data_IF_510935483203
#
_entry.id   IF_510935483203
#
_cell.length_a   1.000
_cell.length_b   1.000
_cell.length_c   1.000
_cell.angle_alpha   90.00
_cell.angle_beta   90.00
_cell.angle_gamma   90.00
#
_symmetry.space_group_name_H-M   'P 1'
#
loop_
_entity.id
_entity.type
_entity.pdbx_description
1 polymer ?
#
# COMPACT_ATOMS: atom_id res chain seq x y z
N UNK A 1 3.01 9.47 12.96
CA UNK A 1 4.41 10.73 12.78
C UNK A 1 3.83 11.60 13.74
N UNK A 2 3.06 12.24 14.30
CA UNK A 2 2.85 13.47 15.28
C UNK A 2 3.93 13.68 16.19
N UNK A 3 4.26 12.28 16.85
CA UNK A 3 5.63 12.18 17.72
C UNK A 3 7.19 12.98 17.10
N UNK A 4 7.19 12.86 16.14
CA UNK A 4 8.49 12.63 14.75
C UNK A 4 8.39 14.23 14.75
N UNK A 5 6.84 14.85 14.27
CA UNK A 5 7.48 15.90 13.92
C UNK A 5 7.47 16.80 14.63
N UNK A 6 7.36 16.53 16.78
CA UNK A 6 8.26 17.64 17.32
C UNK A 6 9.09 17.39 17.73
N UNK A 7 10.22 16.73 16.89
CA UNK A 7 11.56 16.81 17.58
C UNK A 7 11.95 17.79 16.67
N UNK A 8 12.52 18.76 17.35
CA UNK A 8 13.78 19.76 17.21
C UNK A 8 15.24 19.60 16.80
N UNK A 9 15.64 19.36 15.90
CA UNK A 9 16.99 19.35 15.81
C UNK A 9 17.86 20.87 16.12
N UNK A 10 19.12 19.99 16.87
CA UNK A 10 20.25 21.32 17.23
C UNK A 10 20.03 22.11 16.00
N UNK A 11 20.66 21.74 14.51
CA UNK A 11 20.64 22.75 13.98
C UNK A 11 18.92 23.32 13.02
N UNK A 12 18.62 24.49 12.70
CA UNK A 12 17.61 24.54 12.25
C UNK A 12 17.34 23.90 10.71
N UNK A 13 18.23 24.17 10.13
CA UNK A 13 18.58 23.15 8.75
C UNK A 13 18.04 21.60 8.91
N UNK A 14 19.13 21.14 9.71
CA UNK A 14 18.49 19.45 10.28
C UNK A 14 16.94 19.64 10.47
N UNK A 15 16.06 20.44 11.13
CA UNK A 15 14.48 20.24 11.44
C UNK A 15 14.19 20.00 10.45
N UNK A 16 14.20 21.26 9.55
CA UNK A 16 13.29 21.55 7.84
C UNK A 16 13.95 20.40 7.91
N UNK A 17 15.03 19.82 7.12
CA UNK A 17 15.00 18.93 6.42
C UNK A 17 14.15 17.41 6.70
N UNK A 18 14.26 17.49 8.03
CA UNK A 18 13.50 16.29 8.92
C UNK A 18 12.13 16.60 8.49
N UNK A 19 11.51 17.72 8.65
CA UNK A 19 10.16 17.98 8.33
C UNK A 19 10.03 17.66 6.85
N UNK A 20 11.23 18.10 5.76
CA UNK A 20 10.46 17.65 4.68
C UNK A 20 10.22 16.22 4.16
N UNK A 21 11.31 15.29 4.71
CA UNK A 21 11.16 13.75 4.82
C UNK A 21 9.74 13.53 5.29
N UNK A 22 9.52 13.74 6.72
CA UNK A 22 7.69 13.16 6.89
C UNK A 22 7.10 13.49 6.44
N UNK A 23 7.07 14.77 5.73
CA UNK A 23 6.13 15.38 5.16
C UNK A 23 5.83 14.37 3.75
N UNK A 24 7.00 14.03 2.84
CA UNK A 24 6.78 13.24 1.93
C UNK A 24 6.63 11.54 2.39
N UNK A 25 6.91 11.41 3.42
CA UNK A 25 6.83 10.07 3.76
C UNK A 25 4.98 9.63 4.41
N UNK A 26 4.69 10.73 4.55
CA UNK A 26 3.17 10.83 4.78
C UNK A 26 2.13 10.98 3.83
N UNK A 27 2.56 11.51 2.94
CA UNK A 27 2.32 11.84 1.24
C UNK A 27 2.07 10.33 0.49
N UNK A 28 3.52 9.60 0.36
CA UNK A 28 3.85 7.92 0.07
C UNK A 28 2.39 7.55 0.76
N UNK A 29 2.52 7.42 2.42
CA UNK A 29 1.60 6.70 2.87
C UNK A 29 0.00 6.36 2.23
N UNK A 30 -0.48 7.92 1.82
CA UNK A 30 -1.79 7.97 1.05
C UNK A 30 -1.64 7.68 -0.04
N UNK A 31 -0.62 7.39 -0.80
CA UNK A 31 -0.77 7.04 -1.73
C UNK A 31 -0.56 5.30 -1.84
N UNK A 32 -0.01 4.79 -1.44
CA UNK A 32 -0.04 3.42 -0.63
C UNK A 32 -1.50 3.05 -0.37
N UNK A 33 -2.37 3.55 0.47
CA UNK A 33 -3.61 3.46 1.09
C UNK A 33 -4.14 3.36 0.06
N UNK A 34 -4.27 4.44 -1.02
CA UNK A 34 -5.39 4.79 -2.34
C UNK A 34 -4.90 3.11 -3.34
N UNK A 35 -3.63 3.24 -3.34
CA UNK A 35 -3.91 1.72 -4.49
C UNK A 35 -3.73 0.76 -3.57
N UNK A 36 -3.75 0.76 -2.48
CA UNK A 36 -4.38 -0.91 -1.95
C UNK A 36 -5.68 -0.36 -2.04
N UNK A 37 -6.57 0.46 -1.46
CA UNK A 37 -8.04 0.52 -1.65
C UNK A 37 -8.47 0.04 -3.43
N UNK A 38 -7.91 0.50 -3.99
CA UNK A 38 -8.14 0.56 -5.59
C UNK A 38 -8.12 -1.55 -5.89
N UNK A 39 -6.64 -2.11 -5.25
CA UNK A 39 -6.60 -3.42 -5.52
C UNK A 39 -7.71 -4.25 -4.96
N UNK A 40 -8.41 -3.72 -3.62
CA UNK A 40 -9.31 -4.35 -2.39
C UNK A 40 -10.86 -3.92 -3.35
N UNK A 41 -10.67 -2.95 -4.25
CA UNK A 41 -12.19 -2.95 -5.08
C UNK A 41 -11.85 -3.93 -5.70
N UNK A 42 -11.09 -4.01 -6.92
CA UNK A 42 -10.46 -4.63 -8.30
C UNK A 42 -11.03 -5.99 -7.67
N UNK A 43 -10.63 -6.96 -6.48
CA UNK A 43 -10.21 -8.25 -5.96
C UNK A 43 -11.68 -8.63 -5.77
N UNK A 44 -12.86 -7.71 -5.64
CA UNK A 44 -14.45 -8.07 -5.36
C UNK A 44 -15.08 -7.74 -6.42
N UNK A 45 -14.10 -7.28 -7.87
CA UNK A 45 -15.22 -7.28 -9.05
C UNK A 45 -16.19 -8.53 -9.57
N UNK A 46 -16.57 -8.49 -10.08
CA UNK A 46 -17.06 -10.33 -10.88
C UNK A 46 -16.10 -10.66 -11.54
N UNK A 47 -15.07 -10.25 -12.06
CA UNK A 47 -13.80 -10.98 -13.02
C UNK A 47 -13.01 -11.51 -11.99
N UNK A 48 -12.56 -11.00 -10.84
CA UNK A 48 -11.45 -11.16 -9.89
C UNK A 48 -12.28 -12.04 -8.93
N UNK A 49 -13.03 -11.68 -7.96
CA UNK A 49 -13.78 -12.29 -7.03
C UNK A 49 -13.91 -13.73 -6.76
N UNK A 50 -14.28 -14.59 -8.00
CA UNK A 50 -14.20 -16.01 -7.77
C UNK A 50 -12.81 -16.60 -7.72
N UNK A 51 -11.90 -16.05 -8.11
CA UNK A 51 -10.75 -16.11 -8.56
C UNK A 51 -10.05 -16.02 -7.00
N UNK A 52 -10.62 -15.04 -6.75
CA UNK A 52 -9.90 -14.72 -5.37
C UNK A 52 -10.66 -15.47 -3.70
N UNK A 53 -11.51 -16.00 -4.17
CA UNK A 53 -12.17 -17.13 -3.33
C UNK A 53 -11.00 -18.40 -3.21
N UNK A 54 -10.90 -18.91 -4.29
CA UNK A 54 -10.44 -20.08 -4.63
C UNK A 54 -8.80 -19.58 -4.33
N UNK A 55 -8.36 -18.35 -4.90
CA UNK A 55 -6.61 -18.30 -4.32
C UNK A 55 -6.69 -18.54 -2.80
N UNK A 56 -7.19 -17.83 -2.11
CA UNK A 56 -7.46 -17.58 -1.19
C UNK A 56 -7.99 -18.73 0.05
N UNK A 57 -8.23 -19.77 -0.33
CA UNK A 57 -8.71 -20.44 0.37
C UNK A 57 -7.18 -21.55 0.75
N UNK A 58 -5.75 -21.00 -0.28
CA UNK A 58 -4.58 -21.34 0.16
C UNK A 58 -4.18 -20.61 1.52
N UNK A 59 -3.64 -21.84 2.14
CA UNK A 59 -2.88 -20.74 3.60
C UNK A 59 -1.36 -19.77 2.82
N UNK A 60 -1.61 -18.62 3.78
CA UNK A 60 -0.79 -17.49 3.32
C UNK A 60 -0.98 -17.21 2.28
N UNK A 61 -1.83 -16.96 1.57
CA UNK A 61 -1.88 -16.33 0.30
C UNK A 61 -2.73 -14.96 0.85
N UNK A 62 -2.28 -14.00 1.02
CA UNK A 62 -3.01 -12.61 1.35
C UNK A 62 -3.86 -11.95 0.14
N UNK A 63 -4.77 -10.80 0.43
CA UNK A 63 -5.15 -10.13 -0.65
C UNK A 63 -4.60 -9.61 -1.64
N UNK A 64 -3.21 -9.13 -1.50
CA UNK A 64 -1.93 -8.37 -2.26
C UNK A 64 -1.97 -9.36 -3.15
N UNK A 65 -0.89 -10.28 -2.20
CA UNK A 65 -0.36 -11.77 -3.32
C UNK A 65 -1.15 -12.71 -4.41
N UNK A 66 -2.83 -12.53 -3.79
CA UNK A 66 -3.45 -13.26 -4.30
C UNK A 66 -3.79 -12.52 -5.94
N UNK A 67 -4.00 -10.92 -5.81
CA UNK A 67 -4.13 -10.45 -7.15
C UNK A 67 -2.82 -10.20 -7.78
N UNK A 68 -1.95 -10.20 -7.29
CA UNK A 68 -0.65 -10.32 -8.15
C UNK A 68 -1.02 -11.26 -8.83
N UNK A 69 -1.28 -12.41 -8.26
CA UNK A 69 -1.67 -14.15 -9.18
C UNK A 69 -2.56 -13.83 -10.19
N UNK A 70 -3.61 -13.37 -9.83
CA UNK A 70 -4.88 -13.52 -10.93
C UNK A 70 -4.41 -11.87 -12.05
N UNK A 71 -3.31 -11.24 -11.22
CA UNK A 71 -3.83 -10.25 -12.91
C UNK A 71 -1.76 -10.20 -13.48
N UNK A 72 -1.50 -10.80 -12.53
CA UNK A 72 0.05 -10.74 -13.52
C UNK A 72 0.64 -12.16 -14.19
N UNK A 73 0.25 -13.18 -13.59
CA UNK A 73 0.44 -14.24 -14.12
C UNK A 73 -0.34 -15.51 -14.55
N UNK A 74 -2.25 -15.17 -13.74
CA UNK A 74 -3.42 -15.83 -14.90
C UNK A 74 -3.69 -14.61 -15.96
N UNK A 75 -3.56 -13.56 -15.58
CA UNK A 75 -3.56 -12.62 -17.07
C UNK A 75 -2.59 -12.48 -18.26
N UNK A 76 -2.28 -13.81 -18.48
CA UNK A 76 -1.76 -13.96 -19.44
C UNK A 76 -2.64 -13.62 -21.04
N UNK A 77 -2.93 -12.91 -21.61
CA UNK A 77 -3.33 -12.72 -22.99
C UNK A 77 -3.22 -14.34 -23.71
#
# INVERSE_FOLDING_TARGET
MNWLKSIKLTFGSGTQASKLWIDEAEKEREVLLEATWQIKALSRNERYAKNMELIRSVPGIELITGMLFLTEIEDLY
#
